data_IF_469906407920
#
_entry.id   IF_469906407920
#
_cell.length_a   1.000
_cell.length_b   1.000
_cell.length_c   1.000
_cell.angle_alpha   90.00
_cell.angle_beta   90.00
_cell.angle_gamma   90.00
#
_symmetry.space_group_name_H-M   'P 1'
#
loop_
_entity.id
_entity.type
_entity.pdbx_description
1 polymer ?
#
# COMPACT_ATOMS: atom_id res chain seq x y z
N UNK A 1 28.82 -2.04 -9.07
CA UNK A 1 27.83 -2.91 -7.51
C UNK A 1 27.17 -2.15 -6.97
N UNK A 2 25.95 -1.77 -7.72
CA UNK A 2 25.18 -0.36 -7.18
C UNK A 2 23.37 -0.75 -7.82
N UNK A 3 22.80 -1.56 -7.16
CA UNK A 3 21.00 -1.95 -7.41
C UNK A 3 21.00 -2.53 -5.83
N UNK A 4 20.66 -1.62 -5.23
CA UNK A 4 19.84 -2.37 -3.85
C UNK A 4 18.28 -1.65 -4.33
N UNK A 5 17.27 -2.56 -4.61
CA UNK A 5 15.93 -2.55 -4.99
C UNK A 5 15.31 -3.82 -3.90
N UNK A 6 14.98 -2.80 -2.53
CA UNK A 6 13.25 -2.72 -2.16
C UNK A 6 13.71 -1.42 -1.06
N UNK A 7 13.47 -0.50 -1.52
CA UNK A 7 13.74 0.76 -0.60
C UNK A 7 12.85 0.24 0.58
N UNK A 8 13.19 -0.39 1.97
CA UNK A 8 12.72 -0.27 3.25
C UNK A 8 13.86 0.56 3.57
N UNK A 9 13.39 1.95 3.98
CA UNK A 9 13.99 3.30 4.37
C UNK A 9 15.50 3.72 3.24
N UNK A 10 15.55 5.03 3.64
CA UNK A 10 16.23 5.62 3.17
C UNK A 10 17.97 5.35 3.36
N UNK A 11 18.66 5.61 2.47
CA UNK A 11 20.10 5.72 2.14
C UNK A 11 19.94 7.09 1.18
N UNK A 12 20.74 8.15 1.62
CA UNK A 12 21.60 9.29 1.25
C UNK A 12 23.05 8.65 0.07
N UNK A 13 22.30 9.30 -0.81
CA UNK A 13 23.96 8.39 -1.57
C UNK A 13 24.31 10.02 -2.00
N UNK A 14 25.53 10.68 -1.83
CA UNK A 14 26.39 11.07 -1.72
C UNK A 14 27.75 10.09 -2.93
N UNK A 15 26.79 10.51 -4.09
CA UNK A 15 27.98 10.67 -5.45
C UNK A 15 27.09 10.21 -6.58
N UNK A 16 26.71 11.06 -7.10
CA UNK A 16 26.25 11.38 -8.54
C UNK A 16 27.56 12.08 -9.30
N UNK A 17 27.81 10.94 -10.10
CA UNK A 17 27.61 11.64 -11.59
C UNK A 17 28.95 10.79 -12.71
N UNK A 18 28.22 10.58 -13.42
CA UNK A 18 28.12 9.22 -14.48
C UNK A 18 27.82 7.95 -15.01
N UNK A 19 27.07 7.34 -15.42
CA UNK A 19 26.99 6.32 -15.71
C UNK A 19 25.55 5.76 -16.64
N UNK A 20 25.05 5.17 -17.75
CA UNK A 20 23.91 5.02 -17.91
C UNK A 20 23.38 3.46 -17.56
N UNK A 21 22.67 2.92 -17.12
CA UNK A 21 22.42 1.73 -16.95
C UNK A 21 21.51 0.55 -17.95
N UNK A 22 22.11 -0.20 -18.39
CA UNK A 22 21.70 -1.32 -19.55
C UNK A 22 21.42 -2.64 -19.26
N UNK A 23 21.57 -3.11 -17.96
CA UNK A 23 21.02 -4.37 -17.44
C UNK A 23 19.95 -4.92 -16.72
N UNK A 24 19.40 -5.65 -17.41
CA UNK A 24 18.24 -6.79 -16.52
C UNK A 24 18.73 -7.69 -15.03
N UNK A 25 17.67 -7.74 -14.37
CA UNK A 25 17.74 -8.05 -12.85
C UNK A 25 17.97 -9.51 -12.69
N UNK A 26 18.56 -10.58 -13.45
CA UNK A 26 19.00 -11.62 -13.42
C UNK A 26 20.69 -12.15 -13.46
N UNK A 27 20.57 -12.90 -12.36
CA UNK A 27 21.80 -13.48 -11.74
C UNK A 27 22.91 -12.73 -11.15
N UNK A 28 23.05 -12.27 -9.77
CA UNK A 28 24.64 -12.17 -8.85
C UNK A 28 24.30 -12.55 -7.56
N UNK A 29 24.41 -13.72 -7.15
CA UNK A 29 24.62 -14.33 -5.47
C UNK A 29 25.13 -13.26 -4.58
N UNK A 30 24.95 -12.12 -4.61
CA UNK A 30 25.08 -11.02 -3.69
C UNK A 30 24.29 -11.24 -2.88
N UNK A 31 24.58 -10.17 -1.34
CA UNK A 31 24.16 -10.13 -0.18
C UNK A 31 22.80 -9.06 -0.55
N UNK A 32 21.66 -9.66 -1.05
CA UNK A 32 20.48 -8.82 -0.96
C UNK A 32 20.40 -7.85 0.27
N UNK A 33 19.90 -6.81 0.66
CA UNK A 33 19.34 -5.76 1.43
C UNK A 33 18.33 -6.26 2.66
N UNK A 34 17.65 -7.02 2.20
CA UNK A 34 16.69 -7.53 2.90
C UNK A 34 16.48 -8.76 2.78
N UNK A 35 16.41 -10.35 3.84
CA UNK A 35 16.04 -10.86 3.79
C UNK A 35 15.61 -11.72 4.58
N UNK A 36 15.05 -13.39 4.67
CA UNK A 36 14.13 -13.91 5.76
C UNK A 36 14.43 -13.48 7.09
N UNK A 37 16.22 -13.68 7.32
CA UNK A 37 16.65 -13.81 8.61
C UNK A 37 16.57 -12.43 8.91
N UNK A 38 16.38 -11.12 8.47
CA UNK A 38 15.92 -9.77 8.14
C UNK A 38 14.51 -9.99 9.22
N UNK A 39 13.18 -10.57 8.36
CA UNK A 39 12.09 -11.07 9.36
C UNK A 39 12.20 -11.83 10.83
N UNK A 40 13.09 -12.63 10.75
CA UNK A 40 13.41 -13.23 11.40
C UNK A 40 13.72 -12.54 13.20
N UNK A 41 14.27 -11.34 13.04
CA UNK A 41 15.04 -10.72 13.58
C UNK A 41 13.90 -9.47 14.10
N UNK A 42 13.01 -9.03 13.46
CA UNK A 42 12.25 -8.48 13.30
C UNK A 42 10.80 -8.93 14.58
N UNK A 43 10.77 -10.00 14.19
CA UNK A 43 9.76 -11.41 14.90
C UNK A 43 10.40 -10.98 16.58
N UNK A 44 11.99 -11.69 16.28
CA UNK A 44 12.73 -11.70 17.69
C UNK A 44 12.87 -10.20 18.52
N UNK A 45 12.65 -9.29 17.98
CA UNK A 45 12.13 -7.97 18.88
C UNK A 45 11.24 -7.61 18.65
N UNK A 46 10.32 -8.83 18.87
CA UNK A 46 8.55 -8.85 19.45
C UNK A 46 7.70 -7.55 18.64
N UNK A 47 8.38 -7.10 17.20
CA UNK A 47 7.33 -6.57 16.61
C UNK A 47 6.65 -7.22 15.56
N UNK A 48 5.70 -6.55 15.03
CA UNK A 48 4.08 -7.37 14.36
C UNK A 48 4.31 -6.49 13.18
N UNK A 49 4.33 -5.68 12.91
CA UNK A 49 4.32 -4.77 11.54
C UNK A 49 5.44 -3.93 11.17
N UNK A 50 5.01 -3.89 9.76
CA UNK A 50 5.88 -3.49 8.85
C UNK A 50 5.46 -2.82 8.00
N UNK A 51 5.94 -1.25 7.45
CA UNK A 51 5.48 -0.62 6.26
C UNK A 51 6.61 -0.49 5.40
N UNK A 52 6.42 -0.90 4.02
CA UNK A 52 6.89 -1.01 2.83
C UNK A 52 6.80 -0.09 2.26
N UNK A 53 7.96 1.19 2.06
CA UNK A 53 7.76 1.66 1.57
C UNK A 53 8.12 1.64 -0.21
N UNK A 54 7.21 1.93 -1.02
CA UNK A 54 7.50 1.59 -2.68
C UNK A 54 6.85 2.42 -3.86
N UNK A 55 7.89 2.31 -4.43
CA UNK A 55 8.05 3.44 -5.60
C UNK A 55 6.77 2.97 -6.93
N UNK A 56 6.18 4.03 -7.88
CA UNK A 56 5.12 3.40 -8.58
C UNK A 56 5.72 2.54 -9.87
N UNK A 57 7.03 2.56 -10.19
CA UNK A 57 7.76 1.83 -11.13
C UNK A 57 7.46 0.38 -11.01
N UNK A 58 7.34 0.07 -9.68
CA UNK A 58 6.92 -1.35 -9.43
C UNK A 58 6.14 -1.93 -10.42
N UNK A 59 4.67 -1.06 -10.63
CA UNK A 59 4.02 -1.19 -11.67
C UNK A 59 4.86 -0.99 -12.87
N UNK A 60 5.34 -2.07 -13.54
CA UNK A 60 6.18 -1.50 -14.58
C UNK A 60 5.58 -0.72 -16.01
N UNK A 61 4.18 -1.39 -16.22
CA UNK A 61 3.20 -0.37 -17.03
C UNK A 61 3.17 0.86 -16.99
N UNK A 62 3.48 1.09 -16.06
CA UNK A 62 3.32 2.66 -15.79
C UNK A 62 4.13 4.09 -16.16
N UNK A 63 5.68 3.01 -16.05
CA UNK A 63 6.76 3.97 -16.47
C UNK A 63 6.44 3.94 -17.95
N UNK A 64 6.99 5.29 -18.12
CA UNK A 64 7.23 5.79 -19.38
C UNK A 64 8.81 5.74 -19.79
N UNK A 65 9.09 4.48 -20.63
CA UNK A 65 10.66 4.03 -20.88
C UNK A 65 11.33 5.22 -22.21
N UNK A 66 10.58 5.93 -22.22
CA UNK A 66 11.30 6.86 -23.20
C UNK A 66 11.83 8.46 -22.24
N UNK A 67 11.57 8.52 -21.21
CA UNK A 67 12.07 9.48 -20.21
C UNK A 67 12.35 9.40 -18.69
N UNK A 68 11.82 7.86 -18.38
CA UNK A 68 11.82 7.61 -17.08
C UNK A 68 12.70 6.07 -17.16
N UNK A 69 13.96 6.37 -15.69
CA UNK A 69 14.89 5.22 -15.82
C UNK A 69 14.88 4.53 -14.77
N UNK A 70 13.47 3.84 -13.82
CA UNK A 70 13.84 3.30 -13.18
C UNK A 70 13.77 1.74 -13.29
N UNK A 71 14.06 1.03 -12.01
CA UNK A 71 14.83 -0.56 -12.59
C UNK A 71 13.44 -1.44 -12.67
N UNK A 72 13.64 -2.67 -13.51
CA UNK A 72 12.25 -3.64 -13.28
C UNK A 72 12.78 -4.84 -12.30
N UNK A 73 11.63 -5.57 -12.64
CA UNK A 73 11.63 -6.73 -11.13
C UNK A 73 11.14 -6.48 -9.87
N UNK A 74 11.05 -5.74 -9.49
CA UNK A 74 10.61 -5.29 -8.26
C UNK A 74 9.28 -5.71 -7.78
N UNK A 75 8.31 -6.22 -8.19
CA UNK A 75 7.23 -7.38 -7.81
C UNK A 75 7.65 -8.62 -7.46
N UNK A 76 8.64 -9.23 -7.99
CA UNK A 76 9.17 -10.48 -7.55
C UNK A 76 9.74 -10.35 -6.37
N UNK A 77 10.55 -9.82 -5.85
CA UNK A 77 10.80 -9.25 -4.34
C UNK A 77 9.85 -9.15 -3.47
N UNK A 78 8.73 -8.34 -3.91
CA UNK A 78 8.09 -7.25 -2.87
C UNK A 78 7.06 -9.16 -2.14
N UNK A 79 6.96 -9.61 -3.47
CA UNK A 79 6.07 -10.95 -3.37
C UNK A 79 6.97 -11.73 -2.10
N UNK A 80 8.13 -11.76 -2.87
CA UNK A 80 9.05 -12.98 -1.82
C UNK A 80 8.93 -12.50 -0.58
N UNK A 81 9.14 -10.91 -0.18
CA UNK A 81 9.29 -10.52 0.93
C UNK A 81 7.70 -10.47 1.88
N UNK A 82 6.78 -10.00 1.07
CA UNK A 82 5.15 -10.81 1.66
C UNK A 82 5.28 -11.78 2.43
N UNK A 83 5.87 -13.07 1.64
CA UNK A 83 5.45 -14.59 1.36
C UNK A 83 6.30 -14.88 3.16
N UNK A 84 7.94 -14.30 3.08
CA UNK A 84 7.92 -14.04 4.45
C UNK A 84 7.40 -13.48 5.59
N UNK A 85 6.81 -12.65 5.78
CA UNK A 85 5.88 -11.70 6.68
C UNK A 85 4.98 -12.55 7.26
N UNK A 86 3.89 -12.95 5.65
CA UNK A 86 2.96 -13.82 6.26
C UNK A 86 3.27 -14.91 6.96
N UNK A 87 4.39 -15.60 6.81
CA UNK A 87 4.74 -16.95 7.63
C UNK A 87 4.88 -16.72 9.06
N UNK A 88 5.10 -15.63 9.31
CA UNK A 88 5.89 -14.88 10.42
C UNK A 88 4.68 -14.34 11.38
N UNK A 89 3.54 -14.26 10.91
CA UNK A 89 2.20 -13.35 11.28
C UNK A 89 2.72 -11.72 11.34
N UNK A 90 3.39 -11.30 10.49
CA UNK A 90 3.68 -10.29 10.24
C UNK A 90 2.73 -9.09 9.74
N UNK A 91 2.30 -8.50 9.96
CA UNK A 91 1.38 -7.43 9.10
C UNK A 91 2.03 -6.28 8.33
N UNK A 92 1.61 -6.12 7.69
CA UNK A 92 2.33 -4.76 6.04
C UNK A 92 1.58 -4.19 5.86
N UNK A 93 1.65 -2.85 6.05
CA UNK A 93 0.96 -1.71 5.40
C UNK A 93 2.28 -1.52 3.89
N UNK A 94 1.66 -1.32 2.72
CA UNK A 94 2.30 -0.87 1.76
C UNK A 94 2.28 0.26 1.92
N UNK A 95 2.71 0.83 1.89
CA UNK A 95 3.36 2.64 1.33
C UNK A 95 3.59 3.25 -0.12
N UNK A 96 2.61 3.91 -0.71
CA UNK A 96 3.13 4.27 -2.55
C UNK A 96 4.10 5.87 -1.82
N UNK A 97 5.29 5.06 -1.89
CA UNK A 97 6.21 6.36 -1.26
C UNK A 97 6.63 6.91 -2.24
N UNK A 98 7.16 7.05 -3.70
CA UNK A 98 7.42 7.54 -4.63
C UNK A 98 6.36 7.12 -5.73
N UNK A 99 5.81 8.16 -6.32
CA UNK A 99 4.68 9.22 -6.90
C UNK A 99 5.27 8.65 -8.52
N UNK A 100 3.93 8.85 -9.45
CA UNK A 100 4.57 9.60 -10.40
C UNK A 100 4.90 10.95 -10.89
N UNK A 101 5.96 11.39 -11.30
CA UNK A 101 6.15 12.74 -11.58
C UNK A 101 6.63 13.38 -10.58
N UNK A 102 6.75 12.67 -9.21
CA UNK A 102 7.56 13.36 -8.09
C UNK A 102 6.35 14.14 -7.24
N UNK A 103 6.39 13.57 -6.06
CA UNK A 103 5.38 14.17 -5.04
C UNK A 103 6.20 15.52 -4.42
N UNK A 104 7.35 15.61 -3.92
CA UNK A 104 8.17 16.50 -3.05
C UNK A 104 9.56 16.73 -3.98
N UNK A 105 9.32 18.10 -3.76
CA UNK A 105 11.09 18.94 -4.44
C UNK A 105 11.85 18.49 -3.50
N UNK A 106 13.15 18.22 -4.26
CA UNK A 106 14.47 18.08 -3.58
C UNK A 106 14.66 17.02 -2.74
N UNK A 107 13.80 16.04 -2.99
CA UNK A 107 13.58 14.77 -1.53
C UNK A 107 13.74 13.35 -2.50
N UNK A 108 14.65 12.80 -1.69
CA UNK A 108 15.31 11.68 -2.66
C UNK A 108 14.16 10.47 -2.38
N UNK A 109 13.97 10.34 -1.25
CA UNK A 109 12.59 9.95 -0.98
C UNK A 109 11.52 9.72 -1.95
N UNK A 110 11.16 10.22 -2.49
CA UNK A 110 10.19 10.69 -3.60
C UNK A 110 10.74 9.91 -5.15
N UNK A 111 11.16 9.64 -5.37
CA UNK A 111 12.11 8.27 -5.64
C UNK A 111 13.28 9.47 -7.31
N UNK A 112 12.90 10.48 -7.43
CA UNK A 112 13.94 11.20 -7.87
C UNK A 112 14.72 13.01 -7.48
N UNK A 113 15.19 12.76 -6.54
CA UNK A 113 15.62 14.26 -6.45
C UNK A 113 15.34 15.06 -7.39
N UNK A 114 14.80 15.99 -7.86
CA UNK A 114 14.45 17.22 -8.50
C UNK A 114 13.87 18.40 -8.09
N UNK A 115 13.55 19.16 -8.17
CA UNK A 115 12.92 20.49 -8.52
C UNK A 115 11.59 20.72 -8.99
N UNK A 116 11.37 20.01 -9.94
CA UNK A 116 10.67 19.33 -11.10
C UNK A 116 9.47 18.76 -10.46
N UNK A 117 8.45 19.06 -9.70
CA UNK A 117 7.03 18.34 -9.13
C UNK A 117 6.11 18.49 -10.20
N UNK A 118 5.81 17.17 -10.78
CA UNK A 118 5.04 16.97 -11.73
C UNK A 118 3.70 16.01 -11.24
N UNK A 119 3.71 15.96 -9.60
CA UNK A 119 2.74 14.99 -9.26
C UNK A 119 1.53 14.96 -9.55
N UNK A 120 1.09 16.33 -8.65
CA UNK A 120 0.03 17.15 -8.48
C UNK A 120 -0.61 17.52 -9.84
N UNK A 121 -1.16 16.16 -11.02
CA UNK A 121 -1.64 16.64 -12.14
C UNK A 121 -2.54 15.34 -12.23
N UNK A 122 -3.57 15.63 -13.10
CA UNK A 122 -4.15 14.46 -13.62
C UNK A 122 -3.56 13.37 -14.39
N UNK A 123 -2.84 13.64 -14.61
CA UNK A 123 -2.12 12.42 -15.43
C UNK A 123 -1.19 11.29 -14.62
N UNK A 124 -0.47 12.47 -13.44
CA UNK A 124 0.21 11.44 -12.33
C UNK A 124 -0.59 11.28 -11.35
N UNK A 125 -1.81 11.74 -11.14
CA UNK A 125 -2.97 11.50 -10.31
C UNK A 125 -3.43 9.78 -10.73
N UNK A 126 -3.90 9.68 -11.99
CA UNK A 126 -4.49 8.84 -12.77
C UNK A 126 -3.38 7.70 -12.69
N UNK A 127 -2.57 7.87 -12.71
CA UNK A 127 -1.15 6.68 -12.81
C UNK A 127 -0.86 6.16 -11.58
N UNK A 128 -0.74 6.77 -10.34
CA UNK A 128 -1.24 6.57 -9.32
C UNK A 128 -2.19 6.06 -8.47
N UNK A 129 -3.16 6.24 -8.84
CA UNK A 129 -4.58 5.19 -8.71
C UNK A 129 -4.69 3.97 -9.51
N UNK A 130 -3.40 3.69 -10.66
CA UNK A 130 -3.83 2.37 -10.93
C UNK A 130 -2.72 1.70 -10.03
N UNK A 131 -1.80 1.92 -10.09
CA UNK A 131 -0.83 1.62 -8.97
C UNK A 131 -1.56 0.93 -7.62
N UNK A 132 -2.83 2.09 -7.68
CA UNK A 132 -3.61 1.42 -6.01
C UNK A 132 -4.29 0.34 -6.22
N UNK A 133 -4.74 0.28 -7.39
CA UNK A 133 -5.98 -0.41 -7.81
C UNK A 133 -4.91 -1.93 -8.06
N UNK A 134 -4.04 -1.82 -8.84
CA UNK A 134 -2.98 -3.31 -9.24
C UNK A 134 -2.87 -3.53 -7.41
N UNK A 135 -2.31 -3.13 -6.54
CA UNK A 135 -1.73 -3.71 -5.48
C UNK A 135 -2.52 -3.98 -4.55
N UNK A 136 -4.04 -3.51 -4.31
CA UNK A 136 -5.12 -3.51 -3.87
C UNK A 136 -5.69 -5.45 -4.46
N UNK A 137 -5.63 -5.29 -5.86
CA UNK A 137 -6.06 -6.57 -6.43
C UNK A 137 -5.20 -7.83 -6.28
N UNK A 138 -3.49 -7.28 -6.08
CA UNK A 138 -2.69 -8.11 -5.58
C UNK A 138 -3.03 -9.34 -4.67
N UNK A 139 -3.54 -8.27 -3.72
CA UNK A 139 -3.42 -8.37 -2.17
C UNK A 139 -4.64 -9.43 -1.69
N UNK A 140 -5.44 -9.10 -2.55
CA UNK A 140 -6.99 -10.27 -2.58
C UNK A 140 -6.92 -11.68 -3.77
N UNK A 141 -5.78 -11.70 -4.26
CA UNK A 141 -5.50 -12.76 -5.56
C UNK A 141 -4.46 -13.45 -5.19
N UNK A 142 -3.15 -12.72 -4.76
CA UNK A 142 -1.94 -13.76 -4.38
C UNK A 142 -2.50 -13.78 -2.96
N UNK A 143 -1.96 -14.77 -2.35
CA UNK A 143 -1.78 -15.72 -1.00
C UNK A 143 -0.51 -14.71 -0.54
N UNK A 144 0.75 -14.74 -0.85
CA UNK A 144 1.97 -14.56 -0.40
C UNK A 144 1.49 -12.48 -0.07
N UNK A 145 0.43 -11.68 -0.68
CA UNK A 145 -0.06 -10.54 0.23
C UNK A 145 -1.12 -10.81 0.75
N UNK A 146 -1.49 -11.62 1.58
CA UNK A 146 -2.21 -11.69 2.68
C UNK A 146 -1.80 -11.17 3.82
N UNK A 147 -0.54 -10.67 4.13
CA UNK A 147 -0.33 -10.48 4.65
C UNK A 147 -0.87 -8.80 5.25
N UNK A 148 -1.04 -7.63 3.68
CA UNK A 148 -0.79 -6.72 3.36
C UNK A 148 -2.31 -6.45 4.56
N UNK A 149 -2.72 -5.59 5.15
CA UNK A 149 -3.84 -4.50 6.07
C UNK A 149 -4.00 -3.53 5.41
N UNK A 150 -3.08 -2.95 4.92
CA UNK A 150 -3.18 -1.23 4.62
C UNK A 150 -2.37 -0.86 3.36
N UNK A 151 -3.15 0.35 2.75
CA UNK A 151 -2.25 0.98 1.32
C UNK A 151 -2.19 3.05 1.68
N UNK A 152 -1.58 2.87 1.33
CA UNK A 152 -1.10 4.57 1.50
C UNK A 152 -1.05 4.96 0.51
N UNK A 153 -1.87 6.06 0.52
CA UNK A 153 -2.00 6.85 -0.86
C UNK A 153 -0.48 7.53 -1.57
N UNK A 154 -0.25 8.43 -0.53
CA UNK A 154 1.07 8.83 -0.58
C UNK A 154 1.77 9.17 0.57
N UNK A 155 2.98 9.01 0.49
CA UNK A 155 3.97 9.39 1.39
C UNK A 155 4.07 10.93 0.86
N UNK A 156 3.91 11.83 2.46
CA UNK A 156 4.62 12.99 2.47
C UNK A 156 4.38 13.73 1.55
N UNK A 157 2.94 14.02 1.09
CA UNK A 157 2.69 15.12 0.22
C UNK A 157 3.66 16.73 0.54
N UNK A 158 3.52 18.05 -0.24
CA UNK A 158 4.08 19.06 -0.74
C UNK A 158 2.99 20.02 1.21
N UNK A 159 3.48 20.25 2.22
CA UNK A 159 2.57 20.41 3.26
C UNK A 159 2.14 21.61 3.12
N UNK A 160 2.28 22.69 2.17
CA UNK A 160 1.40 23.72 1.30
C UNK A 160 0.46 23.44 0.72
N UNK A 161 -0.91 23.68 1.31
CA UNK A 161 -2.13 22.48 0.44
C UNK A 161 -2.28 23.74 -0.73
N UNK A 162 -1.86 24.59 -0.76
CA UNK A 162 -1.80 25.54 -2.00
C UNK A 162 -1.19 25.29 -3.19
N UNK A 163 -0.17 24.05 -2.82
CA UNK A 163 0.51 23.90 -3.99
C UNK A 163 0.33 22.43 -4.60
N UNK A 164 -0.62 21.75 -4.33
CA UNK A 164 -1.11 20.49 -4.18
C UNK A 164 -2.71 20.65 -5.34
N UNK A 165 -2.39 21.19 -6.15
CA UNK A 165 -4.39 21.13 -6.74
C UNK A 165 -4.77 19.64 -7.17
N UNK A 166 -6.07 19.66 -6.73
CA UNK A 166 -7.08 18.87 -7.01
C UNK A 166 -6.48 17.43 -6.19
N UNK A 167 -5.81 17.74 -5.20
CA UNK A 167 -5.08 16.73 -3.96
C UNK A 167 -6.46 16.07 -3.28
N UNK A 168 -7.46 16.69 -2.74
CA UNK A 168 -8.26 16.09 -2.13
C UNK A 168 -9.12 15.10 -2.63
N UNK A 169 -9.15 15.31 -4.55
CA UNK A 169 -10.49 14.90 -5.41
C UNK A 169 -9.46 13.32 -5.94
N UNK A 170 -8.32 13.61 -5.57
CA UNK A 170 -7.11 11.99 -6.03
C UNK A 170 -7.35 11.17 -4.48
N UNK A 171 -7.27 11.79 -3.36
CA UNK A 171 -7.72 11.41 -2.05
C UNK A 171 -8.99 10.17 -2.30
N UNK A 172 -10.25 11.20 -3.02
CA UNK A 172 -11.47 10.34 -2.75
C UNK A 172 -11.47 9.28 -3.73
N UNK A 173 -10.95 9.46 -4.94
CA UNK A 173 -10.81 8.34 -6.23
C UNK A 173 -10.10 7.37 -5.46
N UNK A 174 -8.63 7.73 -4.76
CA UNK A 174 -8.22 6.54 -4.24
C UNK A 174 -8.66 5.53 -3.44
N UNK A 175 -9.66 5.96 -2.60
CA UNK A 175 -10.24 5.24 -1.38
C UNK A 175 -11.27 4.28 -2.89
N UNK A 176 -11.83 4.99 -3.44
CA UNK A 176 -13.19 4.69 -4.52
C UNK A 176 -12.27 3.62 -5.57
N UNK A 177 -11.33 3.68 -6.01
CA UNK A 177 -10.82 2.52 -6.65
C UNK A 177 -10.33 1.48 -5.55
N UNK A 178 -9.77 1.25 -4.64
CA UNK A 178 -9.63 0.04 -3.44
C UNK A 178 -10.83 -0.40 -3.63
N UNK A 179 -11.91 0.42 -2.99
CA UNK A 179 -13.27 -0.11 -2.43
C UNK A 179 -14.44 -0.96 -3.89
N UNK A 180 -13.92 -0.03 -5.35
CA UNK A 180 -14.47 -0.66 -6.00
C UNK A 180 -13.73 -2.23 -6.42
N UNK A 181 -12.86 -2.46 -6.52
CA UNK A 181 -11.36 -3.61 -6.53
C UNK A 181 -11.99 -4.54 -5.42
N UNK A 182 -11.98 -4.42 -4.56
CA UNK A 182 -12.59 -5.03 -3.41
C UNK A 182 -13.86 -5.47 -3.60
N UNK A 183 -15.02 -4.92 -3.86
CA UNK A 183 -16.08 -5.01 -4.42
C UNK A 183 -16.10 -5.74 -5.77
N UNK A 184 -15.37 -5.73 -6.60
CA UNK A 184 -14.97 -6.86 -8.10
C UNK A 184 -14.38 -8.32 -7.57
N UNK A 185 -13.91 -8.23 -6.42
CA UNK A 185 -13.42 -9.36 -6.02
C UNK A 185 -14.52 -10.33 -4.78
N UNK A 186 -15.46 -9.24 -4.96
CA UNK A 186 -16.57 -10.00 -3.46
C UNK A 186 -15.85 -9.80 -2.32
N UNK A 187 -15.02 -9.20 -1.85
CA UNK A 187 -13.94 -8.90 -0.75
C UNK A 187 -15.55 -7.53 -0.16
N UNK A 188 -16.22 -8.55 1.04
CA UNK A 188 -17.31 -7.14 1.62
C UNK A 188 -16.38 -6.63 2.63
N UNK A 189 -16.86 -5.72 3.13
CA UNK A 189 -16.68 -4.50 3.25
C UNK A 189 -17.71 -4.14 4.81
N UNK A 190 -17.33 -4.40 5.98
CA UNK A 190 -18.98 -3.93 6.70
C UNK A 190 -19.26 -2.91 6.90
N UNK A 191 -18.22 -2.16 6.92
CA UNK A 191 -18.35 -0.47 7.11
C UNK A 191 -18.13 0.60 5.90
N UNK A 192 -18.41 -0.21 4.88
CA UNK A 192 -18.16 0.32 3.74
C UNK A 192 -19.71 0.98 2.89
N UNK A 193 -20.04 2.23 2.60
CA UNK A 193 -20.69 2.52 2.02
C UNK A 193 -21.03 2.60 0.86
N UNK A 194 -21.33 1.64 0.31
CA UNK A 194 -21.41 1.06 -1.06
C UNK A 194 -21.95 1.92 -1.97
N UNK A 195 -23.24 2.79 -1.52
CA UNK A 195 -23.86 4.15 -2.51
C UNK A 195 -23.11 5.48 -2.79
N UNK A 196 -21.73 5.27 -1.88
CA UNK A 196 -20.90 6.11 -2.70
C UNK A 196 -19.94 5.79 -3.06
N UNK A 197 -19.62 4.46 -4.01
CA UNK A 197 -19.25 3.87 -5.05
C UNK A 197 -19.84 4.19 -6.34
N UNK A 198 -20.93 3.67 -6.52
CA UNK A 198 -21.93 4.12 -7.60
C UNK A 198 -23.20 4.69 -7.90
N UNK A 199 -23.20 5.43 -8.95
CA UNK A 199 -24.09 6.20 -9.45
C UNK A 199 -25.47 5.62 -9.09
N UNK A 200 -25.32 4.49 -9.61
CA UNK A 200 -26.78 3.31 -9.96
C UNK A 200 -26.82 2.55 -9.18
N UNK A 201 -27.23 2.38 -8.33
CA UNK A 201 -27.52 1.70 -6.86
C UNK A 201 -28.31 0.15 -6.87
N UNK A 202 -29.04 0.36 -7.89
CA UNK A 202 -30.34 -0.87 -7.87
C UNK A 202 -29.95 -1.98 -8.76
N UNK A 203 -28.97 -2.31 -9.03
CA UNK A 203 -28.81 -3.24 -9.78
C UNK A 203 -27.31 -3.63 -9.72
N UNK A 204 -26.25 -3.13 -9.11
CA UNK A 204 -24.84 -3.40 -8.92
C UNK A 204 -24.43 -4.78 -8.46
N UNK A 205 -23.84 -6.05 -8.69
CA UNK A 205 -23.55 -6.90 -8.67
C UNK A 205 -22.17 -7.25 -8.51
N UNK A 206 -21.44 -8.05 -7.42
CA UNK A 206 -19.63 -8.22 -7.13
C UNK A 206 -19.51 -8.48 -8.35
N UNK A 207 -20.39 -9.50 -9.12
CA UNK A 207 -20.06 -10.98 -9.85
C UNK A 207 -20.05 -10.38 -11.36
N UNK A 208 -19.87 -9.04 -11.62
CA UNK A 208 -20.08 -8.25 -12.59
C UNK A 208 -18.60 -8.27 -13.52
N UNK A 209 -17.32 -8.23 -12.43
CA UNK A 209 -16.30 -8.29 -12.86
C UNK A 209 -15.51 -6.65 -12.97
N UNK A 210 -14.61 -6.82 -13.06
CA UNK A 210 -13.87 -4.98 -12.83
C UNK A 210 -14.20 -4.32 -14.04
N UNK A 211 -14.34 -4.67 -15.56
CA UNK A 211 -14.54 -3.37 -16.39
C UNK A 211 -16.12 -3.55 -16.36
N UNK A 212 -17.40 -4.11 -16.01
CA UNK A 212 -18.35 -4.17 -15.99
C UNK A 212 -19.14 -3.36 -14.79
N UNK A 213 -18.42 -3.63 -13.48
CA UNK A 213 -18.59 -2.68 -12.50
C UNK A 213 -18.08 -1.35 -12.60
N UNK A 214 -16.75 -0.79 -13.48
CA UNK A 214 -16.40 0.51 -14.01
C UNK A 214 -17.17 1.44 -14.64
N UNK A 215 -18.53 0.82 -15.11
CA UNK A 215 -19.75 1.82 -15.71
C UNK A 215 -20.76 2.02 -14.94
N UNK A 216 -20.56 1.96 -13.36
CA UNK A 216 -21.34 2.57 -12.89
C UNK A 216 -21.10 3.23 -11.88
N UNK A 217 -19.80 3.74 -12.25
CA UNK A 217 -19.36 5.13 -11.78
C UNK A 217 -19.96 6.27 -12.87
N UNK A 218 -20.06 7.63 -12.40
CA UNK A 218 -19.81 8.97 -13.40
C UNK A 218 -18.63 9.20 -13.61
N UNK A 219 -17.31 8.75 -12.72
CA UNK A 219 -16.12 9.35 -12.30
C UNK A 219 -15.40 8.91 -13.59
N UNK A 220 -14.70 9.36 -14.88
CA UNK A 220 -14.29 9.24 -16.24
C UNK A 220 -12.91 8.77 -15.64
N UNK A 221 -12.18 9.31 -14.99
CA UNK A 221 -10.81 9.06 -14.90
C UNK A 221 -11.05 7.24 -13.63
N UNK A 222 -11.95 7.13 -13.02
CA UNK A 222 -12.38 5.71 -12.40
C UNK A 222 -12.44 4.61 -13.40
N UNK A 223 -13.39 5.24 -14.55
CA UNK A 223 -13.12 4.13 -15.41
C UNK A 223 -11.66 3.90 -16.09
N UNK A 224 -11.30 5.07 -17.09
CA UNK A 224 -9.55 4.63 -17.37
C UNK A 224 -9.05 3.86 -16.94
N UNK A 225 -8.55 4.52 -15.16
CA UNK A 225 -8.04 3.10 -14.28
C UNK A 225 -8.35 1.93 -13.99
N UNK A 226 -9.84 1.67 -14.43
CA UNK A 226 -10.39 0.10 -14.31
C UNK A 226 -9.40 -0.38 -15.45
N UNK A 227 -9.67 -0.10 -16.21
CA UNK A 227 -9.02 -0.05 -17.88
C UNK A 227 -7.56 -0.51 -17.42
N UNK A 228 -6.54 0.54 -17.22
CA UNK A 228 -5.38 -0.10 -17.11
C UNK A 228 -5.43 -0.77 -16.07
N UNK A 229 -6.10 -1.07 -14.85
CA UNK A 229 -5.67 -1.96 -13.78
C UNK A 229 -5.75 -2.83 -14.36
N UNK A 230 -7.22 -3.85 -15.24
CA UNK A 230 -7.22 -5.12 -15.90
C UNK A 230 -6.07 -5.47 -16.33
N UNK A 231 -5.46 -4.68 -17.56
CA UNK A 231 -4.08 -4.70 -18.40
C UNK A 231 -3.22 -4.88 -17.76
N UNK A 232 -2.53 -4.39 -16.92
CA UNK A 232 -1.37 -4.48 -16.13
C UNK A 232 -1.71 -6.03 -15.10
N UNK A 233 -3.04 -5.63 -14.30
CA UNK A 233 -2.88 -7.60 -13.98
C UNK A 233 -2.68 -8.73 -14.54
N UNK A 234 -3.00 -8.39 -15.52
CA UNK A 234 -2.95 -9.49 -16.66
C UNK A 234 -1.33 -9.34 -17.23
N UNK A 235 -0.95 -8.82 -17.05
CA UNK A 235 0.88 -8.91 -17.30
C UNK A 235 1.58 -9.38 -16.13
N UNK A 236 1.16 -8.88 -15.26
CA UNK A 236 1.85 -8.81 -13.39
C UNK A 236 1.29 -10.24 -13.01
N UNK A 237 0.67 -10.38 -13.34
CA UNK A 237 -0.29 -12.43 -12.59
C UNK A 237 0.57 -12.92 -13.35
N UNK A 238 0.90 -13.16 -14.82
CA UNK A 238 1.73 -14.05 -15.73
C UNK A 238 3.42 -13.73 -15.38
N UNK A 239 3.68 -13.07 -14.87
CA UNK A 239 5.20 -12.55 -14.41
C UNK A 239 5.26 -13.24 -13.44
N UNK A 240 4.04 -13.27 -12.44
CA UNK A 240 4.13 -13.71 -10.77
C UNK A 240 3.97 -15.32 -11.24
N UNK A 241 3.51 -15.84 -12.17
CA UNK A 241 3.28 -17.25 -11.92
C UNK A 241 1.96 -17.35 -11.31
N UNK A 242 0.96 -16.40 -11.25
CA UNK A 242 -0.11 -16.33 -10.88
C UNK A 242 -1.31 -17.54 -11.44
N UNK A 243 -2.00 -18.39 -10.76
CA UNK A 243 -2.90 -19.02 -10.81
C UNK A 243 -4.25 -18.84 -11.16
N UNK A 244 -4.85 -17.45 -11.69
CA UNK A 244 -6.15 -17.42 -11.69
C UNK A 244 -7.38 -18.45 -12.03
N UNK A 245 -8.12 -18.28 -11.74
CA UNK A 245 -9.65 -18.91 -11.67
C UNK A 245 -9.92 -18.53 -13.13
N UNK A 246 -10.80 -19.35 -13.90
CA UNK A 246 -11.17 -18.95 -15.24
C UNK A 246 -12.09 -17.75 -14.92
N UNK A 247 -12.88 -17.69 -14.01
CA UNK A 247 -14.23 -16.55 -14.24
C UNK A 247 -13.10 -14.95 -13.64
N UNK A 248 -11.66 -14.55 -12.96
CA UNK A 248 -10.94 -14.05 -12.89
C UNK A 248 -10.16 -13.62 -14.06
N UNK A 249 -9.98 -14.70 -14.63
CA UNK A 249 -8.97 -14.26 -15.84
C UNK A 249 -10.48 -13.61 -16.95
N UNK A 250 -10.95 -14.12 -17.40
CA UNK A 250 -12.68 -13.63 -18.32
C UNK A 250 -12.25 -11.98 -17.28
N UNK A 251 -12.82 -12.02 -16.28
CA UNK A 251 -13.01 -10.76 -15.83
C UNK A 251 -11.31 -9.51 -15.93
N UNK A 252 -10.28 -10.17 -16.52
CA UNK A 252 -9.51 -9.51 -16.84
C UNK A 252 -9.48 -8.88 -17.99
N UNK A 253 -9.77 -10.12 -18.88
CA UNK A 253 -9.89 -9.48 -20.58
C UNK A 253 -11.18 -9.01 -20.68
N UNK A 254 -10.46 -7.46 -21.65
CA UNK A 254 -11.20 -6.82 -22.27
C UNK A 254 -11.98 -7.12 -23.87
N UNK A 255 -11.72 -7.99 -24.15
CA UNK A 255 -12.31 -8.97 -24.98
C UNK A 255 -13.11 -10.41 -25.35
N UNK A 256 -14.23 -10.29 -25.14
CA UNK A 256 -15.39 -11.47 -25.06
C UNK A 256 -14.98 -12.66 -25.79
N UNK A 257 -13.56 -12.82 -26.13
CA UNK A 257 -12.59 -13.76 -27.05
C UNK A 257 -12.56 -15.24 -25.95
N UNK A 258 -13.24 -16.24 -25.92
CA UNK A 258 -12.64 -17.57 -24.98
C UNK A 258 -11.54 -17.86 -25.80
N UNK A 259 -10.61 -17.87 -25.45
CA UNK A 259 -8.83 -18.18 -25.49
C UNK A 259 -8.79 -19.86 -25.59
N UNK A 260 -8.37 -20.69 -26.43
CA UNK A 260 -7.69 -22.25 -27.31
C UNK A 260 -7.59 -22.94 -25.51
N UNK A 261 -6.91 -22.57 -24.75
CA UNK A 261 -6.45 -23.12 -23.44
C UNK A 261 -7.88 -22.85 -22.33
N UNK A 262 -8.92 -22.19 -22.30
CA UNK A 262 -9.97 -22.39 -21.30
C UNK A 262 -11.44 -22.95 -22.06
N UNK A 263 -11.11 -23.86 -23.34
CA UNK A 263 -11.74 -25.21 -23.93
C UNK A 263 -11.14 -26.37 -22.86
N UNK A 264 -9.69 -26.44 -22.73
CA UNK A 264 -9.35 -27.31 -21.85
C UNK A 264 -9.45 -27.65 -20.52
N UNK A 265 -9.80 -26.76 -19.67
CA UNK A 265 -9.86 -26.60 -18.28
C UNK A 265 -12.39 -27.15 -18.42
N UNK A 266 -12.39 -26.63 -19.43
CA UNK A 266 -13.85 -27.42 -19.22
C UNK A 266 -14.08 -28.86 -19.39
N UNK A 267 -13.45 -29.48 -20.17
CA UNK A 267 -12.94 -30.97 -20.51
C UNK A 267 -12.75 -31.75 -19.78
N UNK A 268 -12.16 -31.15 -18.14
CA UNK A 268 -11.93 -32.34 -17.09
C UNK A 268 -13.05 -32.26 -16.13
N UNK A 269 -14.22 -31.73 -16.24
CA UNK A 269 -15.20 -31.48 -15.25
C UNK A 269 -16.19 -32.89 -16.01
N UNK A 270 -15.96 -34.13 -15.31
CA UNK A 270 -17.21 -35.26 -15.61
C UNK A 270 -17.38 -36.23 -16.56
N UNK A 271 -16.42 -36.98 -17.01
CA UNK A 271 -16.33 -37.92 -17.77
C UNK A 271 -16.73 -39.26 -17.09
N UNK A 272 -17.64 -38.92 -16.52
CA UNK A 272 -18.50 -40.70 -15.94
C UNK A 272 -19.46 -41.14 -16.59
N UNK A 273 -19.07 -42.06 -17.49
CA UNK A 273 -20.20 -43.37 -17.54
C UNK A 273 -20.88 -42.91 -18.48
N UNK A 274 -21.51 -43.16 -19.72
CA UNK A 274 -22.62 -44.46 -19.92
C UNK A 274 -22.36 -44.41 -21.57
N UNK A 275 -21.77 -45.69 -22.11
CA UNK A 275 -21.59 -46.02 -23.63
C UNK A 275 -23.00 -45.28 -24.58
N UNK A 276 -22.25 -45.94 -26.27
CA UNK A 276 -22.70 -46.28 -27.08
C UNK A 276 -22.24 -47.67 -27.65
N UNK A 277 -23.79 -48.65 -27.53
CA UNK A 277 -23.50 -50.04 -28.12
C UNK A 277 -25.15 -50.22 -28.88
N UNK A 278 -25.09 -50.79 -30.06
CA UNK A 278 -26.61 -50.69 -30.53
C UNK A 278 -26.65 -52.63 -31.00
N UNK A 279 -27.48 -52.99 -30.25
CA UNK A 279 -28.43 -54.15 -31.86
C UNK A 279 -29.28 -54.41 -31.35
N UNK A 280 -30.01 -54.50 -32.27
CA UNK A 280 -32.06 -54.28 -32.61
C UNK A 280 -33.00 -53.06 -32.23
N UNK A 281 -33.20 -52.85 -33.33
CA UNK A 281 -34.49 -52.18 -33.09
C UNK A 281 -35.13 -50.78 -33.53
N UNK A 282 -36.11 -50.24 -34.25
CA UNK A 282 -36.25 -49.30 -35.44
C UNK A 282 -36.16 -47.85 -35.15
N UNK A 283 -36.33 -47.68 -36.54
CA UNK A 283 -36.50 -46.03 -36.71
C UNK A 283 -37.53 -45.05 -36.35
N UNK A 284 -37.24 -43.66 -36.12
CA UNK A 284 -38.16 -42.74 -36.35
C UNK A 284 -37.52 -41.97 -36.70
N UNK A 285 -37.15 -41.32 -38.11
CA UNK A 285 -37.13 -40.65 -38.59
C UNK A 285 -38.43 -39.06 -39.02
N UNK A 286 -38.76 -37.86 -38.28
CA UNK A 286 -39.82 -37.18 -38.45
C UNK A 286 -39.01 -35.70 -38.77
N UNK A 287 -39.44 -35.14 -40.01
CA UNK A 287 -39.19 -34.13 -40.32
C UNK A 287 -38.89 -32.61 -39.75
N UNK A 288 -38.28 -32.07 -40.21
CA UNK A 288 -38.55 -30.80 -40.96
C UNK A 288 -39.36 -29.81 -40.48
N UNK A 289 -39.28 -28.63 -39.59
CA UNK A 289 -40.21 -27.81 -39.45
C UNK A 289 -39.51 -26.23 -39.61
N UNK A 290 -39.74 -25.47 -39.69
CA UNK A 290 -39.07 -24.00 -39.90
C UNK A 290 -38.16 -23.09 -39.42
N UNK A 291 -37.00 -22.34 -39.56
CA UNK A 291 -36.31 -21.83 -38.82
C UNK A 291 -37.57 -20.10 -38.85
N UNK A 292 -38.12 -20.01 -37.58
CA UNK A 292 -39.02 -18.91 -37.11
C UNK A 292 -38.74 -19.27 -35.74
N UNK A 293 -38.54 -18.44 -34.88
CA UNK A 293 -38.26 -18.28 -33.50
C UNK A 293 -36.88 -19.09 -32.69
N UNK A 294 -35.81 -18.03 -33.57
CA UNK A 294 -34.64 -17.99 -32.77
C UNK A 294 -34.16 -16.63 -32.41
N UNK A 295 -35.53 -15.67 -32.42
CA UNK A 295 -35.38 -14.36 -31.50
C UNK A 295 -35.93 -14.35 -30.57
N UNK A 296 -35.45 -14.93 -29.49
CA UNK A 296 -35.58 -13.94 -27.37
C UNK A 296 -34.77 -14.95 -27.44
N UNK A 297 -33.68 -14.75 -26.99
CA UNK A 297 -33.13 -14.84 -25.90
C UNK A 297 -31.48 -13.97 -25.39
N UNK A 298 -31.88 -12.87 -25.47
CA UNK A 298 -31.11 -11.87 -24.93
C UNK A 298 -30.74 -11.86 -23.97
N UNK A 299 -29.50 -11.93 -23.97
CA UNK A 299 -28.18 -11.94 -22.75
C UNK A 299 -28.94 -11.85 -21.54
N UNK A 300 -28.79 -12.91 -20.71
CA UNK A 300 -28.95 -12.96 -19.43
C UNK A 300 -27.06 -13.17 -18.79
N UNK A 301 -26.83 -11.39 -18.41
CA UNK A 301 -25.62 -11.13 -18.13
C UNK A 301 -25.24 -12.60 -17.19
N UNK A 302 -24.26 -13.16 -17.88
CA UNK A 302 -23.73 -14.59 -17.40
C UNK A 302 -22.84 -14.40 -15.94
N UNK A 303 -23.31 -13.81 -14.83
CA UNK A 303 -22.41 -13.62 -13.58
C UNK A 303 -20.87 -14.35 -13.68
N UNK A 304 -20.38 -13.86 -13.52
CA UNK A 304 -18.75 -14.10 -13.24
C UNK A 304 -18.69 -14.11 -11.71
N UNK A 305 -18.53 -15.44 -11.34
CA UNK A 305 -18.54 -16.04 -9.94
C UNK A 305 -16.89 -15.99 -9.52
N UNK A 306 -16.16 -14.71 -9.33
CA UNK A 306 -14.72 -15.11 -9.17
C UNK A 306 -14.59 -15.51 -7.86
N UNK A 307 -13.77 -16.83 -8.01
CA UNK A 307 -12.97 -17.71 -6.87
C UNK A 307 -11.66 -16.90 -6.98
N UNK A 308 -11.38 -17.17 -5.26
CA UNK A 308 -10.47 -16.12 -4.96
C UNK A 308 -9.31 -17.67 -4.74
N UNK A 309 -8.03 -17.34 -4.53
CA UNK A 309 -7.15 -18.44 -4.38
C UNK A 309 -7.17 -18.96 -2.73
N UNK A 310 -7.42 -20.00 -2.25
CA UNK A 310 -7.20 -20.35 -0.54
C UNK A 310 -6.10 -19.82 -0.25
N UNK A 311 -6.05 -18.99 0.73
CA UNK A 311 -5.22 -17.95 2.06
C UNK A 311 -5.11 -16.96 1.28
N UNK A 312 -5.57 -16.64 0.41
CA UNK A 312 -6.04 -14.91 -0.11
C UNK A 312 -7.17 -14.22 0.75
N UNK A 313 -6.24 -12.98 1.05
CA UNK A 313 -6.77 -12.10 1.63
C UNK A 313 -8.38 -11.80 1.81
N UNK A 314 -9.16 -11.91 2.56
CA UNK A 314 -10.88 -11.37 1.91
C UNK A 314 -11.20 -10.24 3.17
N UNK A 315 -10.20 -9.96 4.30
CA UNK A 315 -10.42 -8.67 5.25
C UNK A 315 -10.09 -7.62 4.16
N UNK A 316 -10.81 -6.41 4.16
CA UNK A 316 -10.89 -5.10 3.82
C UNK A 316 -9.47 -4.74 3.68
N UNK A 317 -8.94 -3.68 3.15
CA UNK A 317 -7.53 -3.03 3.16
C UNK A 317 -8.41 -2.13 4.20
N UNK A 318 -7.42 -1.15 4.93
CA UNK A 318 -7.68 0.00 5.24
C UNK A 318 -6.61 1.24 4.55
N UNK A 319 -7.60 1.87 3.80
CA UNK A 319 -6.84 3.20 2.83
C UNK A 319 -6.24 3.95 3.86
N UNK A 320 -5.14 4.21 3.26
CA UNK A 320 -3.91 4.95 4.45
C UNK A 320 -3.79 6.55 4.02
N UNK A 321 -3.52 8.00 4.73
CA UNK A 321 -3.02 8.95 4.57
C UNK A 321 -2.43 9.83 5.52
N UNK A 322 -1.56 10.37 4.86
CA UNK A 322 -0.54 11.17 6.03
C UNK A 322 -2.30 12.10 6.64
N UNK A 323 -1.91 12.90 8.00
CA UNK A 323 -3.17 13.15 8.86
C UNK A 323 -3.53 14.46 8.14
N UNK A 324 -4.59 15.19 8.59
CA UNK A 324 -4.98 16.18 8.22
C UNK A 324 -3.82 17.45 8.66
N UNK A 325 -3.06 17.34 9.74
CA UNK A 325 -2.32 18.24 10.15
C UNK A 325 -1.11 18.26 9.53
N UNK A 326 -0.68 17.64 8.99
CA UNK A 326 0.40 17.27 7.47
C UNK A 326 0.32 18.77 6.26
N UNK A 327 -0.98 18.91 6.05
CA UNK A 327 -1.02 20.23 5.33
C UNK A 327 -1.33 21.62 6.06
N UNK A 328 -1.19 22.20 5.55
CA UNK A 328 -1.07 23.95 6.52
C UNK A 328 -1.38 24.89 4.98
N UNK A 329 -2.82 25.75 5.39
CA UNK A 329 -3.26 26.63 4.35
C UNK A 329 -4.65 26.38 3.85
N UNK A 330 -5.71 25.56 4.84
CA UNK A 330 -6.85 24.83 4.76
C UNK A 330 -7.03 23.83 4.12
N UNK A 331 -6.34 23.24 4.13
CA UNK A 331 -6.91 21.56 3.25
C UNK A 331 -7.50 21.02 3.43
N UNK A 332 -8.60 19.99 2.85
CA UNK A 332 -9.99 18.82 2.60
C UNK A 332 -8.64 17.98 3.77
N UNK A 333 -10.04 17.39 4.72
CA UNK A 333 -9.69 16.78 5.65
C UNK A 333 -9.77 15.48 4.94
N UNK A 334 -8.46 14.14 5.17
CA UNK A 334 -8.40 13.03 4.48
C UNK A 334 -9.69 12.30 5.08
N UNK A 335 -9.61 12.37 6.39
CA UNK A 335 -11.33 11.81 6.33
C UNK A 335 -12.69 11.87 5.83
N UNK A 336 -12.76 13.05 4.73
CA UNK A 336 -13.59 13.23 4.03
C UNK A 336 -13.93 12.12 2.61
N UNK A 337 -12.54 11.65 2.70
CA UNK A 337 -12.38 10.43 1.75
C UNK A 337 -13.26 9.25 2.33
N UNK A 338 -13.56 9.17 2.84
CA UNK A 338 -14.41 7.97 3.72
C UNK A 338 -15.35 6.75 3.07
N UNK A 339 -15.27 6.01 2.63
CA UNK A 339 -15.53 4.75 2.22
C UNK A 339 -16.01 3.47 2.48
N UNK A 340 -15.81 3.31 3.71
CA UNK A 340 -14.71 2.04 4.45
C UNK A 340 -13.93 2.68 5.60
N UNK A 341 -12.93 1.90 5.75
CA UNK A 341 -11.90 1.49 7.11
C UNK A 341 -10.80 2.40 6.02
N UNK A 342 -10.35 3.26 7.43
CA UNK A 342 -9.11 4.52 7.01
C UNK A 342 -7.87 4.33 8.14
N UNK A 343 -6.95 4.29 7.55
CA UNK A 343 -6.05 4.42 9.03
C UNK A 343 -5.15 6.24 8.59
N UNK A 344 -4.66 6.79 9.54
CA UNK A 344 -4.07 8.30 9.13
C UNK A 344 -2.69 8.13 10.20
N UNK A 345 -2.21 8.71 9.23
CA UNK A 345 -0.30 8.36 9.47
C UNK A 345 0.36 9.57 9.52
N UNK A 346 0.83 9.70 10.60
CA UNK A 346 1.72 11.27 11.42
C UNK A 346 3.19 10.63 11.02
N UNK A 347 4.29 11.47 11.05
CA UNK A 347 5.60 11.99 10.96
C UNK A 347 5.88 12.82 12.27
N UNK A 348 7.10 12.69 12.77
CA UNK A 348 7.31 13.46 13.99
C UNK A 348 8.42 13.02 13.98
N UNK A 349 9.75 13.91 13.22
CA UNK A 349 11.35 14.63 13.41
C UNK A 349 11.83 15.61 14.09
N UNK A 350 12.28 15.17 15.26
CA UNK A 350 12.89 16.60 16.08
C UNK A 350 13.78 16.95 15.36
N UNK A 351 14.84 16.55 14.46
CA UNK A 351 16.45 16.53 14.05
C UNK A 351 16.29 17.55 12.62
N UNK A 352 14.97 17.79 12.16
CA UNK A 352 14.93 18.73 11.13
C UNK A 352 14.83 20.33 11.61
N UNK A 353 14.39 20.26 13.20
CA UNK A 353 14.35 21.65 13.42
C UNK A 353 12.44 22.14 13.43
N UNK A 354 11.70 22.73 13.57
CA UNK A 354 10.55 23.49 13.77
C UNK A 354 9.51 22.76 14.75
N UNK A 355 10.27 22.21 15.63
CA UNK A 355 9.41 21.32 16.66
C UNK A 355 9.62 21.73 18.36
N UNK A 356 10.78 22.03 18.32
CA UNK A 356 11.50 22.47 19.92
C UNK A 356 12.83 22.63 19.59
N UNK A 357 13.31 23.61 20.71
CA UNK A 357 14.68 24.54 20.37
C UNK A 357 15.76 23.03 20.76
N UNK A 358 17.14 23.29 20.52
CA UNK A 358 17.82 21.87 20.20
C UNK A 358 18.74 21.56 21.68
N UNK A 359 17.95 21.07 22.53
CA UNK A 359 18.14 20.98 23.59
C UNK A 359 17.14 19.74 24.07
N UNK A 360 17.80 19.06 25.23
CA UNK A 360 17.25 17.74 25.70
C UNK A 360 15.78 18.45 26.70
N UNK A 361 16.13 18.79 27.23
CA UNK A 361 14.39 19.76 28.27
C UNK A 361 13.50 20.06 27.34
N UNK A 362 14.20 20.96 25.74
CA UNK A 362 12.86 21.48 25.14
C UNK A 362 11.98 20.36 24.26
N UNK A 363 12.63 19.12 24.11
CA UNK A 363 12.60 18.06 23.37
C UNK A 363 11.37 17.77 24.24
N UNK A 364 11.66 17.03 25.71
CA UNK A 364 11.07 16.58 26.43
C UNK A 364 9.94 17.28 27.12
N UNK A 365 9.64 18.48 27.28
CA UNK A 365 8.82 19.41 27.60
C UNK A 365 7.78 18.70 26.36
N UNK A 366 8.11 19.56 25.13
CA UNK A 366 7.40 19.49 23.88
C UNK A 366 6.46 18.25 23.74
N UNK A 367 7.40 16.78 23.79
CA UNK A 367 6.77 15.70 23.61
C UNK A 367 5.74 15.01 24.78
N UNK A 368 6.16 15.45 25.81
CA UNK A 368 5.05 14.88 26.99
C UNK A 368 4.03 15.73 27.18
N UNK A 369 4.00 17.27 26.55
CA UNK A 369 2.83 17.81 26.65
C UNK A 369 2.14 17.89 25.36
N UNK A 370 2.33 17.14 24.31
CA UNK A 370 1.77 17.43 22.99
C UNK A 370 0.40 16.83 23.05
N UNK A 371 -0.70 17.81 22.29
CA UNK A 371 -1.91 17.08 21.94
C UNK A 371 -1.86 16.62 20.79
N UNK A 372 -1.08 16.59 20.14
CA UNK A 372 -1.38 16.13 18.56
C UNK A 372 -2.21 14.75 18.16
N UNK A 373 -2.19 13.62 19.12
CA UNK A 373 -3.07 12.63 18.94
C UNK A 373 -4.58 12.81 18.81
N UNK A 374 -4.96 14.06 20.33
CA UNK A 374 -5.85 14.43 20.54
C UNK A 374 -6.45 15.24 19.75
N UNK A 375 -6.00 16.13 18.88
CA UNK A 375 -6.45 17.02 17.59
C UNK A 375 -6.60 16.38 16.36
N UNK A 376 -5.97 15.06 16.08
CA UNK A 376 -5.98 14.15 14.97
C UNK A 376 -7.53 13.47 15.22
N UNK A 377 -7.36 13.18 16.71
CA UNK A 377 -9.32 12.23 17.09
C UNK A 377 -10.25 13.60 16.72
N UNK A 378 -9.83 14.71 17.19
CA UNK A 378 -11.42 16.00 17.05
C UNK A 378 -11.42 16.23 15.91
N UNK A 379 -10.39 16.09 15.01
CA UNK A 379 -10.30 16.20 13.14
C UNK A 379 -11.10 14.73 12.58
N UNK A 380 -11.33 13.89 13.29
CA UNK A 380 -11.79 12.46 13.09
C UNK A 380 -10.75 11.57 12.09
N UNK A 381 -9.78 11.88 12.65
CA UNK A 381 -8.16 11.67 11.74
C UNK A 381 -7.92 10.24 12.85
N UNK A 382 -8.61 9.22 13.13
CA UNK A 382 -8.48 8.08 13.78
C UNK A 382 -9.26 6.87 13.21
N UNK A 383 -8.21 5.71 13.43
CA UNK A 383 -6.85 5.30 14.32
C UNK A 383 -5.82 6.31 13.12
N UNK A 384 -5.10 6.75 14.48
CA UNK A 384 -3.58 7.46 14.04
C UNK A 384 -2.24 6.45 14.60
N UNK A 385 -1.73 6.43 13.21
CA UNK A 385 -0.08 5.79 13.70
C UNK A 385 0.72 7.05 13.21
N UNK A 386 2.15 6.54 14.40
CA UNK A 386 3.35 7.47 14.11
C UNK A 386 3.95 6.10 13.07
N UNK A 387 3.76 6.27 12.18
CA UNK A 387 4.29 5.83 10.67
C UNK A 387 5.82 5.92 10.68
N UNK A 388 6.31 7.16 10.80
CA UNK A 388 7.58 7.45 10.75
C UNK A 388 8.57 8.52 11.93
N UNK A 389 9.14 8.07 12.79
CA UNK A 389 9.95 8.62 13.54
C UNK A 389 11.60 8.00 14.09
N UNK A 390 12.36 8.54 14.66
CA UNK A 390 13.50 8.24 15.27
C UNK A 390 13.80 8.98 16.43
N UNK A 391 15.25 8.17 16.64
CA UNK A 391 16.16 9.06 17.90
C UNK A 391 16.72 9.74 17.50
N UNK A 392 16.69 10.56 16.22
CA UNK A 392 17.81 11.23 15.42
C UNK A 392 17.47 12.73 16.37
N UNK A 393 18.34 14.03 16.83
CA UNK A 393 18.17 15.22 17.50
C UNK A 393 19.10 15.56 16.42
N UNK A 394 18.79 17.02 16.60
CA UNK A 394 19.87 18.33 15.98
C UNK A 394 20.90 19.06 16.80
N UNK A 395 21.04 18.31 18.35
CA UNK A 395 22.00 18.66 19.10
C UNK A 395 22.72 17.37 19.35
N UNK A 396 24.09 17.43 20.04
CA UNK A 396 24.50 15.93 20.38
C UNK A 396 23.87 15.78 22.29
N UNK A 397 23.48 14.78 21.66
CA UNK A 397 22.60 14.04 22.39
C UNK A 397 23.19 13.10 23.46
N UNK A 398 22.79 12.96 24.63
CA UNK A 398 23.86 12.09 26.07
C UNK A 398 22.89 10.53 25.47
N UNK A 399 23.84 9.21 26.18
CA UNK A 399 22.73 8.38 26.02
C UNK A 399 21.74 8.21 27.02
N UNK A 400 22.07 8.57 28.32
CA UNK A 400 20.88 8.70 29.24
C UNK A 400 19.60 9.52 28.70
N UNK A 401 19.71 11.02 27.79
CA UNK A 401 18.90 11.25 27.61
C UNK A 401 17.69 10.51 26.50
N UNK A 402 18.86 9.91 25.59
CA UNK A 402 18.02 8.84 24.34
C UNK A 402 17.57 7.71 24.77
N UNK A 403 18.16 7.00 25.90
CA UNK A 403 17.39 5.98 27.19
C UNK A 403 15.65 6.63 27.62
N UNK A 404 15.65 7.93 27.48
CA UNK A 404 14.33 9.00 28.28
C UNK A 404 13.31 9.34 26.95
N UNK A 405 14.74 9.64 26.35
CA UNK A 405 14.25 10.18 24.93
C UNK A 405 12.73 8.84 24.01
N UNK A 406 13.45 7.68 23.51
CA UNK A 406 12.85 6.54 23.22
C UNK A 406 11.43 6.40 24.29
N UNK A 407 11.60 6.58 25.34
CA UNK A 407 10.26 6.06 25.95
C UNK A 407 8.84 7.09 26.31
N UNK A 408 10.00 8.38 26.12
CA UNK A 408 9.03 9.68 25.82
C UNK A 408 8.15 10.07 24.69
N UNK A 409 8.61 9.69 23.53
CA UNK A 409 8.09 9.63 22.52
C UNK A 409 7.42 8.09 22.39
N UNK A 410 7.48 7.23 22.95
CA UNK A 410 6.14 6.07 22.80
C UNK A 410 5.43 5.91 23.77
N UNK A 411 6.09 6.87 24.88
CA UNK A 411 4.51 7.29 25.70
C UNK A 411 3.00 8.05 24.96
N UNK A 412 3.38 8.91 23.79
CA UNK A 412 2.99 9.38 22.85
C UNK A 412 2.07 8.24 21.83
N UNK A 413 2.91 7.86 21.40
CA UNK A 413 2.78 6.78 19.89
C UNK A 413 2.21 5.16 20.30
N UNK A 414 2.62 4.51 21.39
CA UNK A 414 1.75 3.52 21.81
C UNK A 414 0.68 3.68 23.04
N UNK A 415 0.83 4.93 23.44
CA UNK A 415 -0.24 5.35 24.95
C UNK A 415 -1.20 6.08 24.35
N UNK A 416 -0.91 7.03 23.57
CA UNK A 416 -2.11 8.10 23.24
C UNK A 416 -2.84 7.50 21.67
N UNK A 417 -1.70 7.25 21.23
CA UNK A 417 -1.79 6.59 19.21
C UNK A 417 -2.25 5.23 19.37
N UNK A 418 -2.60 4.67 18.28
CA UNK A 418 -3.00 3.37 17.78
C UNK A 418 -1.34 2.97 17.89
N UNK A 419 -0.44 3.18 17.75
CA UNK A 419 0.26 2.59 16.87
C UNK A 419 1.55 3.23 16.70
N UNK A 420 3.00 2.65 16.38
CA UNK A 420 4.33 3.54 15.44
C UNK A 420 4.73 2.39 15.11
N UNK A 421 5.99 3.43 13.82
CA UNK A 421 6.65 2.71 12.97
C UNK A 421 7.91 3.32 12.58
N UNK A 422 9.15 2.92 13.03
CA UNK A 422 10.42 3.55 13.74
C UNK A 422 11.09 3.35 12.29
N UNK A 423 11.35 4.97 11.44
CA UNK A 423 12.64 4.90 10.53
C UNK A 423 13.29 5.03 10.98
N UNK A 424 14.48 3.51 10.78
CA UNK A 424 13.77 2.40 10.09
C UNK A 424 14.51 1.17 10.67
N UNK A 425 14.63 0.60 10.67
CA UNK A 425 14.95 -1.16 10.75
C UNK A 425 16.30 -1.47 10.95
N UNK A 426 16.95 -0.81 9.71
CA UNK A 426 18.23 -1.05 9.81
C UNK A 426 18.89 0.62 8.82
N UNK A 427 20.25 0.39 8.86
CA UNK A 427 20.63 1.85 7.58
C UNK A 427 22.12 1.07 7.48
N UNK A 428 22.58 1.10 6.98
CA UNK A 428 24.22 0.73 6.40
C UNK A 428 25.44 0.64 7.75
N UNK A 429 25.79 -0.35 7.67
CA UNK A 429 27.15 -0.40 8.86
C UNK A 429 28.05 0.64 8.61
N UNK A 430 28.67 1.15 9.63
CA UNK A 430 29.43 2.18 9.91
C UNK A 430 29.12 3.25 9.56
N UNK A 431 27.47 4.17 9.41
CA UNK A 431 27.14 4.89 9.12
C UNK A 431 27.16 5.94 9.95
N UNK A 432 27.02 7.21 10.14
CA UNK A 432 27.43 8.10 11.66
C UNK A 432 26.19 8.28 12.17
N UNK A 433 25.03 7.67 11.14
CA UNK A 433 23.60 7.48 11.76
C UNK A 433 23.06 7.04 12.65
N UNK A 434 24.11 6.04 12.91
CA UNK A 434 23.59 5.11 13.82
C UNK A 434 24.26 5.59 15.39
N UNK A 435 23.02 5.12 16.25
CA UNK A 435 22.33 3.81 16.49
C UNK A 435 20.80 5.15 15.88
N UNK A 436 20.62 6.31 15.85
CA UNK A 436 19.51 7.14 15.81
C UNK A 436 18.56 6.82 14.64
N UNK A 437 19.36 6.07 13.63
CA UNK A 437 18.06 5.90 12.66
C UNK A 437 18.16 4.56 12.22
N UNK A 438 18.21 3.24 13.38
CA UNK A 438 18.11 2.28 13.19
C UNK A 438 17.40 1.78 13.94
N UNK A 439 16.56 0.55 14.38
CA UNK A 439 15.82 0.37 15.24
C UNK A 439 16.72 -0.68 15.77
N UNK A 440 17.40 -1.62 15.07
CA UNK A 440 18.20 -2.85 15.48
C UNK A 440 19.79 -2.18 16.20
N UNK A 441 20.18 -1.17 15.92
CA UNK A 441 20.97 -0.71 16.74
C UNK A 441 20.64 0.37 17.76
N UNK A 442 19.71 0.41 17.84
CA UNK A 442 19.10 1.31 18.81
C UNK A 442 18.57 0.07 20.16
N UNK A 443 18.32 -0.71 19.75
CA UNK A 443 18.03 -2.14 20.52
C UNK A 443 18.77 -2.64 20.98
N UNK A 444 19.80 -3.21 20.27
CA UNK A 444 21.54 -3.65 21.05
C UNK A 444 21.90 -2.33 21.52
N UNK A 445 22.09 -0.75 21.52
CA UNK A 445 22.19 -0.01 22.51
C UNK A 445 21.62 0.17 23.86
N UNK A 446 20.97 -0.09 24.41
CA UNK A 446 19.77 -0.45 25.25
C UNK A 446 18.61 0.51 25.09
N UNK A 447 18.43 1.62 24.26
CA UNK A 447 17.22 2.56 24.29
C UNK A 447 15.69 1.90 24.33
N UNK A 448 15.91 0.51 24.06
CA UNK A 448 14.23 -0.23 23.76
C UNK A 448 14.70 -1.28 24.51
N UNK A 449 13.17 -1.82 25.35
CA UNK A 449 12.84 -3.36 25.85
C UNK A 449 13.16 -4.52 24.97
N UNK A 450 12.89 -5.61 25.51
CA UNK A 450 12.64 -6.36 24.56
C UNK A 450 11.18 -6.61 24.17
N UNK A 451 10.46 -6.05 24.74
CA UNK A 451 9.19 -5.99 24.65
C UNK A 451 8.98 -4.47 23.58
N UNK A 452 8.63 -4.27 23.06
CA UNK A 452 8.71 -2.68 21.89
C UNK A 452 7.08 -2.14 22.56
N UNK A 453 6.17 -3.10 23.47
CA UNK A 453 5.12 -2.68 23.58
C UNK A 453 4.96 -1.61 25.28
N UNK A 454 6.41 -1.74 26.00
CA UNK A 454 6.63 -1.64 26.82
C UNK A 454 7.51 -0.34 27.08
N UNK A 455 7.09 0.75 27.88
CA UNK A 455 8.43 1.45 28.47
C UNK A 455 9.02 1.34 29.57
N UNK A 456 10.17 1.65 29.12
CA UNK A 456 11.45 0.97 30.11
C UNK A 456 11.32 2.27 31.45
N UNK A 457 10.90 3.42 31.06
CA UNK A 457 10.57 4.30 32.17
C UNK A 457 8.83 4.38 32.03
N UNK A 458 8.10 4.07 32.98
CA UNK A 458 6.64 4.40 32.58
C UNK A 458 6.30 5.87 32.90
N UNK A 459 7.28 6.62 33.88
CA UNK A 459 6.80 7.64 34.43
C UNK A 459 7.86 8.80 34.12
N UNK A 460 8.71 8.23 32.84
CA UNK A 460 9.63 9.46 31.98
C UNK A 460 9.14 10.86 31.87
N UNK A 461 7.02 10.66 31.52
CA UNK A 461 6.92 12.29 31.55
C UNK A 461 6.24 12.59 32.59
N UNK A 462 6.17 12.25 33.73
CA UNK A 462 5.63 12.82 35.35
C UNK A 462 5.94 14.60 35.17
N UNK A 463 7.52 14.36 34.97
CA UNK A 463 8.33 16.05 35.70
C UNK A 463 7.89 16.67 34.20
N UNK A 464 7.46 16.39 33.56
CA UNK A 464 7.36 17.45 32.43
C UNK A 464 6.05 17.89 31.77
N UNK A 465 5.04 17.08 32.40
CA UNK A 465 3.62 17.27 32.64
C UNK A 465 3.43 18.50 33.69
N UNK A 466 2.75 19.31 33.66
CA UNK A 466 2.75 20.30 34.29
C UNK A 466 3.06 21.62 34.87
N UNK A 467 4.46 21.29 34.94
CA UNK A 467 5.35 22.21 35.11
C UNK A 467 5.62 23.28 33.59
N UNK A 468 4.36 23.56 32.98
CA UNK A 468 4.79 24.74 31.46
C UNK A 468 4.58 25.98 32.56
N UNK A 469 5.63 26.47 33.56
CA UNK A 469 5.19 27.91 33.80
C UNK A 469 7.09 28.47 33.15
N UNK A 470 7.17 29.23 32.23
CA UNK A 470 8.58 29.79 31.68
C UNK A 470 8.84 29.01 30.25
N UNK A 471 8.41 28.85 28.90
CA UNK A 471 8.88 29.63 27.72
C UNK A 471 8.16 29.55 26.57
N UNK A 472 7.58 30.53 26.51
CA UNK A 472 6.91 31.43 25.06
C UNK A 472 7.19 32.52 25.11
N UNK A 473 8.13 32.49 24.35
CA UNK A 473 8.90 33.79 23.65
C UNK A 473 9.31 33.58 21.98
#
# INVERSE_FOLDING_TARGET
>A
MWLDLIFIAAVLLKSLVKRRPTKSLQSTGEATWFTEKDVDAIVAAGLNTVRIPVGYWIVESLVDRSTEYYPRGGMKYLKKGLGWFKQKGIHVMLDHHALPGVSSANQMYAGRCTSDVQFYTEKNYQRALIWAGVMTALTHIDPDFSSVFAIEAINEPIMDFNRTPGYGDYQKRFVKVVRMVEYALRVKCPDTDYSKLFSNSSNTSPDLGFLTIANYTDDKVVIEVFKSITASLKTISADLGLTLSFNLRRSLDSSHTTHSTDVAQKKEGHGAGRGRMTADGPLHANRSRPAEHLYSRVHHERRLTTTLNKGASRTCLMTTFMNKDWQYNNPPNPADAAIGPQLYDAHLYFSFGGVADPNADAYMRIICNTDRVKKAVEANNSPLVFGEWSLATNFNASKEFLYDWADAQRFIYAGQADGWIFWSFKIEEGSPNIPAWSFFESLKAGYFKNDPSKLTNPDVCKRWIGNSTATAA
#
